data_IF_569597645073
#
_entry.id   IF_569597645073
#
_cell.length_a   1.000
_cell.length_b   1.000
_cell.length_c   1.000
_cell.angle_alpha   90.00
_cell.angle_beta   90.00
_cell.angle_gamma   90.00
#
_symmetry.space_group_name_H-M   'P 1'
#
loop_
_entity.id
_entity.type
_entity.pdbx_description
1 polymer ?
#
# COMPACT_ATOMS: atom_id res chain seq x y z
N UNK A 1 7.81 23.40 -19.66
CA UNK A 1 6.61 24.22 -19.16
C UNK A 1 5.60 23.33 -18.12
N UNK A 2 5.40 23.31 -16.85
CA UNK A 2 4.39 22.63 -16.03
C UNK A 2 3.26 23.37 -15.76
N UNK A 3 2.39 22.67 -16.28
CA UNK A 3 0.92 22.96 -16.57
C UNK A 3 0.73 22.27 -15.03
N UNK A 4 -0.44 23.21 -14.92
CA UNK A 4 -1.25 22.81 -13.23
C UNK A 4 -2.62 23.04 -13.36
N UNK A 5 -3.11 21.66 -12.87
CA UNK A 5 -4.47 21.13 -12.89
C UNK A 5 -5.33 21.06 -11.70
N UNK A 6 -6.16 21.99 -11.64
CA UNK A 6 -6.90 21.80 -9.87
C UNK A 6 -8.11 20.53 -10.62
N UNK A 7 -8.28 20.01 -9.29
CA UNK A 7 -9.11 18.71 -9.57
C UNK A 7 -10.38 18.94 -8.18
N UNK A 8 -10.54 19.93 -7.50
CA UNK A 8 -10.96 20.75 -6.29
C UNK A 8 -10.29 21.30 -5.15
N UNK A 9 -10.72 21.64 -4.17
CA UNK A 9 -10.51 22.51 -3.26
C UNK A 9 -9.82 21.61 -2.43
N UNK A 10 -10.08 20.00 -2.25
CA UNK A 10 -9.84 19.19 -1.14
C UNK A 10 -8.07 18.85 -1.29
N UNK A 11 -8.03 18.77 -0.06
CA UNK A 11 -6.54 18.13 0.17
C UNK A 11 -6.00 17.13 -0.39
N UNK A 12 -5.21 16.84 -1.42
CA UNK A 12 -4.63 15.34 -2.15
C UNK A 12 -4.29 14.25 -0.50
N UNK A 13 -4.90 12.97 -0.66
CA UNK A 13 -4.16 12.19 0.73
C UNK A 13 -3.24 11.43 0.18
N UNK A 14 -3.67 10.83 -0.82
CA UNK A 14 -2.91 9.60 -1.53
C UNK A 14 -2.92 9.32 -2.99
N UNK A 15 -2.25 8.91 -3.73
CA UNK A 15 -2.53 8.65 -5.19
C UNK A 15 -1.64 7.39 -5.44
N UNK A 16 -1.63 7.08 -6.92
CA UNK A 16 -1.30 5.86 -7.21
C UNK A 16 -1.03 5.74 -8.98
N UNK A 17 0.07 5.47 -9.61
CA UNK A 17 -0.45 5.75 -11.08
C UNK A 17 -0.58 3.72 -10.99
N UNK A 18 -1.62 3.74 -12.71
CA UNK A 18 -1.20 2.30 -12.83
C UNK A 18 -0.31 2.02 -13.65
N UNK A 19 -0.06 0.72 -13.95
CA UNK A 19 1.36 0.31 -14.50
C UNK A 19 2.10 0.80 -15.89
N UNK A 20 1.13 0.92 -16.50
CA UNK A 20 1.69 2.12 -17.84
C UNK A 20 1.16 3.19 -18.11
N UNK A 21 1.11 3.84 -16.77
CA UNK A 21 1.08 5.08 -16.50
C UNK A 21 -0.18 6.14 -17.15
N UNK A 22 -1.34 5.49 -17.61
CA UNK A 22 -2.32 6.26 -18.62
C UNK A 22 -3.55 6.48 -17.60
N UNK A 23 -3.45 5.57 -16.34
CA UNK A 23 -4.62 6.28 -15.12
C UNK A 23 -3.85 6.67 -13.92
N UNK A 24 -4.47 7.65 -13.59
CA UNK A 24 -4.15 8.09 -11.90
C UNK A 24 -5.08 7.67 -10.84
N UNK A 25 -5.11 6.82 -10.12
CA UNK A 25 -5.66 6.64 -8.59
C UNK A 25 -5.50 8.21 -7.68
N UNK A 26 -6.54 9.05 -7.25
CA UNK A 26 -6.11 9.43 -6.28
C UNK A 26 -7.68 9.70 -4.80
N UNK A 27 -6.93 9.63 -3.78
CA UNK A 27 -8.18 10.50 -2.21
C UNK A 27 -7.94 11.92 -2.81
N UNK A 28 -9.16 12.68 -2.36
CA UNK A 28 -8.91 13.87 -2.13
C UNK A 28 -9.76 14.23 -0.83
N UNK A 29 -9.37 13.79 -0.02
CA UNK A 29 -9.75 14.39 1.87
C UNK A 29 -11.48 13.78 1.90
N UNK A 30 -11.73 12.52 1.21
CA UNK A 30 -12.82 12.15 1.22
C UNK A 30 -12.93 10.47 1.05
N UNK A 31 -14.24 9.38 1.35
CA UNK A 31 -14.02 8.02 1.49
C UNK A 31 -13.61 7.44 0.12
N UNK A 32 -13.97 8.36 -1.26
CA UNK A 32 -13.73 8.05 -2.27
C UNK A 32 -12.94 7.79 -2.97
N UNK A 33 -12.36 6.98 -3.85
CA UNK A 33 -11.28 6.94 -4.87
C UNK A 33 -11.55 7.46 -6.49
N UNK A 34 -10.87 8.36 -6.82
CA UNK A 34 -11.08 8.83 -7.98
C UNK A 34 -10.72 8.29 -9.23
N UNK A 35 -10.22 7.80 -10.31
CA UNK A 35 -9.76 7.41 -11.17
C UNK A 35 -9.72 7.79 -11.99
N UNK A 36 -8.77 8.72 -12.51
CA UNK A 36 -8.71 9.79 -13.58
C UNK A 36 -7.59 9.10 -14.96
N UNK A 37 -7.66 9.58 -15.92
CA UNK A 37 -7.06 9.61 -17.43
C UNK A 37 -5.87 10.94 -16.90
N UNK A 38 -4.62 10.33 -17.37
CA UNK A 38 -3.55 10.94 -17.76
C UNK A 38 -3.78 11.31 -19.03
N UNK A 39 -3.40 13.36 -18.84
CA UNK A 39 -3.11 13.55 -19.72
C UNK A 39 -1.96 13.22 -21.20
N UNK A 40 -1.93 12.72 -22.28
CA UNK A 40 -1.18 12.66 -23.25
C UNK A 40 -0.25 13.78 -23.64
N UNK A 41 -0.18 14.91 -23.62
CA UNK A 41 -0.35 16.52 -24.24
C UNK A 41 -0.22 17.17 -23.19
N UNK A 42 0.72 18.17 -23.51
CA UNK A 42 0.45 19.66 -22.59
C UNK A 42 -0.95 20.10 -22.66
N UNK A 43 -2.01 20.53 -21.54
CA UNK A 43 -3.01 21.48 -22.09
C UNK A 43 -4.22 20.53 -22.12
N UNK A 44 -4.09 19.24 -22.14
CA UNK A 44 -5.42 18.38 -22.19
C UNK A 44 -5.97 18.57 -20.65
N UNK A 45 -7.14 18.82 -20.38
CA UNK A 45 -7.97 18.17 -18.92
C UNK A 45 -7.95 16.82 -18.57
N UNK A 46 -7.13 17.06 -17.51
CA UNK A 46 -7.71 15.79 -16.51
C UNK A 46 -9.34 15.17 -16.31
N UNK A 47 -9.51 13.87 -16.52
CA UNK A 47 -10.77 13.41 -16.87
C UNK A 47 -11.16 12.35 -15.51
N UNK A 48 -11.79 12.68 -15.34
CA UNK A 48 -12.40 11.38 -14.11
C UNK A 48 -13.04 9.84 -14.92
N UNK A 49 -12.56 8.79 -15.33
CA UNK A 49 -13.12 8.05 -15.44
C UNK A 49 -13.95 7.07 -14.91
N UNK A 50 -13.55 7.16 -13.64
CA UNK A 50 -14.73 6.41 -12.69
C UNK A 50 -14.36 7.07 -11.15
N UNK A 51 -15.67 6.38 -10.07
CA UNK A 51 -15.23 6.63 -8.54
C UNK A 51 -15.32 5.46 -8.05
N UNK A 52 -14.65 4.99 -6.86
CA UNK A 52 -14.95 4.00 -6.21
C UNK A 52 -15.52 4.26 -4.98
N UNK A 53 -16.39 3.43 -4.55
CA UNK A 53 -17.52 4.34 -3.84
C UNK A 53 -18.03 3.36 -2.40
N UNK A 54 -17.10 2.57 -1.75
CA UNK A 54 -17.66 1.44 -0.86
C UNK A 54 -16.71 1.89 0.59
N UNK A 55 -15.81 2.50 0.86
CA UNK A 55 -15.39 3.29 2.06
C UNK A 55 -15.89 4.02 2.75
N UNK A 56 -16.34 4.17 3.95
CA UNK A 56 -17.31 4.50 4.76
C UNK A 56 -17.05 5.66 5.43
N UNK A 57 -15.34 6.01 5.53
CA UNK A 57 -14.77 7.03 6.16
C UNK A 57 -13.52 7.30 5.45
N UNK A 58 -12.84 8.44 5.44
CA UNK A 58 -11.22 8.97 4.63
C UNK A 58 -10.86 7.52 3.78
N UNK A 59 -10.25 8.13 2.97
CA UNK A 59 -9.40 6.71 2.01
C UNK A 59 -7.79 7.41 2.61
N UNK A 60 -7.17 7.03 3.35
CA UNK A 60 -5.96 6.95 3.70
C UNK A 60 -4.66 7.00 2.95
N UNK A 61 -4.73 5.79 2.26
CA UNK A 61 -4.02 5.10 1.42
C UNK A 61 -4.59 4.72 0.04
N UNK A 62 -3.60 4.75 -1.55
CA UNK A 62 -3.95 3.69 -2.33
C UNK A 62 -2.79 3.73 -2.82
N UNK A 63 -3.19 2.24 -3.08
CA UNK A 63 -1.33 1.62 -4.07
C UNK A 63 -2.16 1.06 -5.30
N UNK A 64 -1.50 0.72 -6.63
CA UNK A 64 -2.10 0.63 -7.30
C UNK A 64 -1.03 -0.52 -8.08
N UNK A 65 -1.57 -1.97 -8.15
CA UNK A 65 -0.72 -3.46 -8.97
C UNK A 65 -0.50 -2.79 -9.77
N UNK A 66 0.66 -3.15 -10.48
CA UNK A 66 1.40 -2.69 -11.37
C UNK A 66 1.68 -3.71 -12.52
N UNK A 67 1.09 -4.69 -12.86
CA UNK A 67 1.06 -5.87 -13.47
C UNK A 67 -0.45 -6.24 -13.89
N UNK A 68 -1.39 -6.69 -12.67
CA UNK A 68 -2.75 -7.25 -12.65
C UNK A 68 -4.08 -6.25 -12.72
N UNK A 69 -3.46 -4.74 -13.24
CA UNK A 69 -4.04 -3.17 -13.24
C UNK A 69 -5.20 -3.37 -11.50
N UNK A 70 -5.12 -4.42 -10.66
CA UNK A 70 -5.80 -4.22 -9.31
C UNK A 70 -5.19 -2.88 -8.69
N UNK A 71 -6.70 -2.39 -7.64
CA UNK A 71 -6.21 -0.91 -7.02
C UNK A 71 -6.49 -1.84 -5.46
N UNK A 72 -5.20 -1.64 -4.56
CA UNK A 72 -5.67 -1.74 -3.31
C UNK A 72 -6.14 -0.31 -2.64
N UNK A 73 -7.13 0.35 -1.67
CA UNK A 73 -7.40 1.11 -0.63
C UNK A 73 -7.43 1.09 0.80
N UNK A 74 -6.94 1.58 1.39
CA UNK A 74 -7.12 1.91 3.01
C UNK A 74 -7.73 3.03 3.44
N UNK A 75 -8.68 2.74 4.78
CA UNK A 75 -9.61 3.77 4.97
C UNK A 75 -9.47 4.41 6.49
N UNK A 76 -9.93 5.30 7.09
CA UNK A 76 -9.79 5.21 8.47
C UNK A 76 -10.95 4.83 8.92
N UNK A 77 -12.32 3.90 7.97
CA UNK A 77 -12.95 3.25 8.61
C UNK A 77 -12.46 1.53 9.23
N UNK A 78 -11.09 1.55 8.46
CA UNK A 78 -10.46 0.74 9.13
C UNK A 78 -10.14 -1.12 8.45
N UNK A 79 -10.84 -0.63 7.24
CA UNK A 79 -10.89 -1.44 6.24
C UNK A 79 -9.86 -1.78 4.86
N UNK A 80 -9.63 -2.60 3.96
CA UNK A 80 -9.07 -2.11 3.23
C UNK A 80 -10.13 -2.82 1.61
N UNK A 81 -9.55 -2.48 0.44
CA UNK A 81 -10.68 -2.76 -0.31
C UNK A 81 -9.69 -3.32 -1.71
N UNK A 82 -9.63 -4.37 -2.24
CA UNK A 82 -9.57 -4.72 -3.26
C UNK A 82 -9.83 -4.65 -4.43
N UNK A 83 -9.83 -3.56 -5.58
CA UNK A 83 -10.63 -3.43 -6.87
C UNK A 83 -10.15 -4.22 -7.99
N UNK A 84 -10.70 -4.94 -8.70
CA UNK A 84 -10.69 -5.68 -10.12
C UNK A 84 -11.91 -4.90 -10.62
N UNK A 85 -10.77 -4.49 -12.04
CA UNK A 85 -11.43 -4.34 -13.04
C UNK A 85 -12.68 -5.78 -14.14
N UNK A 86 -13.67 -5.84 -13.73
CA UNK A 86 -14.28 -6.85 -14.43
C UNK A 86 -14.24 -6.32 -16.14
N UNK A 87 -14.87 -7.58 -16.86
CA UNK A 87 -14.65 -7.64 -17.91
C UNK A 87 -15.85 -6.65 -18.78
N UNK A 88 -16.56 -6.28 -17.99
CA UNK A 88 -18.06 -5.37 -18.70
C UNK A 88 -17.56 -4.29 -18.24
N UNK A 89 -16.25 -4.03 -18.10
CA UNK A 89 -15.59 -2.17 -17.92
C UNK A 89 -15.70 -1.96 -16.15
N UNK A 90 -16.29 -2.07 -15.14
CA UNK A 90 -16.94 -2.31 -14.00
C UNK A 90 -15.46 -2.21 -13.02
N UNK A 91 -15.55 -1.67 -11.77
CA UNK A 91 -14.53 -1.88 -10.69
C UNK A 91 -15.66 -3.03 -10.01
N UNK A 92 -15.40 -3.75 -9.51
CA UNK A 92 -15.91 -4.90 -8.63
C UNK A 92 -14.87 -4.57 -7.12
N UNK A 93 -15.70 -3.86 -6.43
CA UNK A 93 -14.27 -4.59 -4.94
C UNK A 93 -14.84 -5.58 -4.17
N UNK A 94 -14.00 -5.55 -3.62
CA UNK A 94 -13.52 -6.73 -2.87
C UNK A 94 -12.79 -6.75 -1.36
N UNK A 95 -13.76 -6.68 -0.29
CA UNK A 95 -13.45 -6.15 0.58
C UNK A 95 -12.16 -7.49 1.40
N UNK A 96 -11.76 -6.74 2.10
CA UNK A 96 -10.21 -7.04 3.18
C UNK A 96 -10.46 -6.64 4.84
N UNK A 97 -10.88 -7.48 5.43
CA UNK A 97 -11.08 -7.48 6.88
C UNK A 97 -9.69 -7.42 7.58
N UNK A 98 -8.93 -5.94 8.21
CA UNK A 98 -7.82 -5.89 8.90
C UNK A 98 -7.24 -6.50 9.33
N UNK A 99 -8.85 -6.37 10.73
CA UNK A 99 -8.63 -6.87 12.37
C UNK A 99 -7.51 -5.90 12.65
N UNK A 100 -7.81 -4.46 12.31
CA UNK A 100 -7.46 -3.41 13.26
C UNK A 100 -8.47 -2.64 14.20
N UNK A 101 -8.05 -1.59 15.30
CA UNK A 101 -8.89 -1.02 15.65
C UNK A 101 -8.93 0.48 16.02
N UNK A 102 -7.66 0.57 14.97
CA UNK A 102 -7.98 2.37 14.46
C UNK A 102 -7.71 2.25 13.09
N UNK A 103 -7.50 3.38 12.89
CA UNK A 103 -7.17 3.88 11.37
C UNK A 103 -6.17 3.10 10.43
N UNK A 104 -6.02 2.62 9.19
CA UNK A 104 -4.91 2.38 8.42
C UNK A 104 -4.31 3.54 7.39
N UNK A 105 -3.37 4.25 8.03
CA UNK A 105 -2.61 4.96 7.56
C UNK A 105 -2.33 4.96 6.21
N UNK A 106 -1.84 3.89 5.77
CA UNK A 106 -1.00 3.78 4.54
C UNK A 106 -1.12 2.04 3.72
N UNK A 107 -0.87 2.43 2.64
CA UNK A 107 -0.97 0.83 1.84
C UNK A 107 0.58 0.69 0.59
N UNK A 108 0.37 -0.71 0.88
CA UNK A 108 1.56 -0.46 -0.69
C UNK A 108 1.56 -2.38 -0.86
N UNK A 109 1.52 -2.62 -2.23
CA UNK A 109 1.49 -3.88 -3.04
C UNK A 109 2.63 -4.59 -2.74
N UNK A 110 2.66 -5.86 -2.33
CA UNK A 110 4.08 -6.47 -2.99
C UNK A 110 4.21 -6.82 -4.33
N UNK A 111 5.85 -6.77 -4.72
CA UNK A 111 5.97 -6.88 -5.96
C UNK A 111 5.52 -7.77 -7.23
N UNK A 112 5.10 -8.86 -6.40
CA UNK A 112 4.50 -10.17 -7.43
C UNK A 112 3.07 -9.93 -7.17
N UNK A 113 2.34 -9.66 -6.26
CA UNK A 113 0.72 -8.62 -5.92
C UNK A 113 -0.04 -9.67 -5.62
N UNK A 114 1.02 -10.79 -4.73
CA UNK A 114 0.44 -11.98 -3.87
C UNK A 114 -0.51 -11.73 -3.09
N UNK A 115 0.63 -10.21 -2.15
CA UNK A 115 0.30 -9.61 -0.83
C UNK A 115 0.56 -8.41 -1.06
N UNK A 116 -0.37 -7.64 0.12
CA UNK A 116 -0.25 -6.12 0.18
C UNK A 116 0.10 -6.01 1.38
N UNK A 117 0.14 -5.27 2.22
CA UNK A 117 1.06 -4.70 3.70
C UNK A 117 -0.33 -3.25 4.31
N UNK A 118 -0.82 -3.20 5.00
CA UNK A 118 -1.15 -1.79 5.70
C UNK A 118 -0.57 -1.59 7.05
N UNK A 119 -0.13 -0.23 7.03
CA UNK A 119 0.62 0.10 8.20
C UNK A 119 -0.75 1.25 8.72
N UNK A 120 -0.77 1.13 10.47
CA UNK A 120 -1.89 1.32 10.81
C UNK A 120 -1.45 2.38 12.44
N UNK A 121 -2.27 3.23 13.02
CA UNK A 121 -2.11 3.30 14.14
C UNK A 121 -1.95 2.89 15.44
N UNK A 122 -2.54 1.43 14.75
CA UNK A 122 -2.55 0.72 15.82
C UNK A 122 -1.11 -0.19 16.14
N UNK A 123 0.13 0.56 16.03
CA UNK A 123 0.84 -0.12 16.31
C UNK A 123 1.58 -1.33 15.45
N UNK A 124 0.91 -1.66 14.65
CA UNK A 124 1.06 -2.85 14.19
C UNK A 124 1.08 -2.62 12.28
N UNK A 125 1.44 -3.68 11.55
CA UNK A 125 1.33 -3.59 10.34
C UNK A 125 0.59 -5.31 9.55
N UNK A 126 -0.68 -5.26 8.91
CA UNK A 126 -1.41 -6.23 8.80
C UNK A 126 -0.72 -6.42 7.27
N UNK A 127 -0.25 -7.58 7.12
CA UNK A 127 -0.01 -8.18 5.87
C UNK A 127 -1.11 -9.20 5.31
N UNK A 128 -1.58 -9.22 4.00
CA UNK A 128 -2.84 -9.32 3.67
C UNK A 128 -2.33 -10.38 2.34
N UNK A 129 -2.95 -11.41 2.12
CA UNK A 129 -2.86 -12.05 1.34
C UNK A 129 -4.21 -13.19 0.59
N UNK A 130 -3.78 -13.47 -0.68
CA UNK A 130 -5.42 -13.92 -1.53
C UNK A 130 -5.30 -15.50 -1.26
N UNK A 131 -6.02 -16.14 -0.23
CA UNK A 131 -6.07 -17.18 -0.06
C UNK A 131 -7.07 -17.96 -1.36
N UNK A 132 -6.78 -18.49 -2.06
CA UNK A 132 -7.16 -19.19 -3.39
C UNK A 132 -8.25 -20.48 -3.16
N UNK A 133 -8.22 -21.04 -2.09
CA UNK A 133 -8.69 -21.90 -1.52
C UNK A 133 -10.20 -21.55 -0.96
N UNK A 134 -9.87 -20.47 -0.17
CA UNK A 134 -11.23 -19.88 0.97
C UNK A 134 -11.52 -18.93 0.03
N UNK A 135 -11.26 -18.66 -1.24
CA UNK A 135 -11.79 -17.33 -2.04
C UNK A 135 -11.86 -15.92 -1.23
N UNK A 136 -10.78 -15.85 -0.85
CA UNK A 136 -10.72 -14.44 0.84
C UNK A 136 -9.72 -14.07 1.13
N UNK A 137 -9.46 -12.76 1.17
CA UNK A 137 -8.43 -12.37 1.99
C UNK A 137 -7.89 -12.13 3.46
N UNK A 138 -6.91 -13.18 3.32
CA UNK A 138 -6.29 -13.36 4.78
C UNK A 138 -5.69 -12.29 5.57
N UNK A 139 -5.55 -11.83 6.57
CA UNK A 139 -4.89 -10.53 7.29
C UNK A 139 -4.00 -11.31 8.70
N UNK A 140 -2.56 -11.01 7.83
CA UNK A 140 -1.75 -11.72 9.17
C UNK A 140 -1.41 -10.25 9.98
N UNK A 141 -0.46 -10.51 10.95
CA UNK A 141 -0.17 -9.08 11.91
C UNK A 141 0.81 -9.43 12.52
N UNK A 142 2.16 -8.26 11.57
CA UNK A 142 3.47 -7.87 12.51
C UNK A 142 3.08 -6.89 13.62
N UNK A 143 2.84 -7.89 14.84
CA UNK A 143 2.68 -6.61 16.21
C UNK A 143 4.33 -6.41 16.63
N UNK A 144 4.95 -6.87 16.98
CA UNK A 144 6.21 -6.93 17.58
C UNK A 144 7.12 -5.47 17.38
N UNK A 145 7.81 -5.01 18.57
CA UNK A 145 8.68 -3.66 18.33
C UNK A 145 7.78 -2.61 17.97
N UNK A 146 6.98 -2.54 17.39
CA UNK A 146 6.43 -0.96 16.78
C UNK A 146 5.47 -0.14 18.43
N UNK A 147 5.84 0.77 18.57
CA UNK A 147 5.88 1.75 19.82
C UNK A 147 4.57 2.59 19.16
N UNK A 148 4.42 2.78 18.43
CA UNK A 148 3.67 4.40 17.84
C UNK A 148 3.05 3.74 16.41
N UNK A 149 1.87 4.65 15.79
CA UNK A 149 1.04 4.61 14.31
C UNK A 149 2.69 4.37 13.77
N UNK A 150 2.24 3.26 12.75
CA UNK A 150 3.00 3.05 11.15
C UNK A 150 2.82 3.89 10.21
N UNK A 151 3.60 4.87 10.09
CA UNK A 151 3.45 5.88 8.54
C UNK A 151 3.81 5.65 7.33
N UNK A 152 4.52 4.64 7.39
CA UNK A 152 4.85 4.46 5.94
C UNK A 152 5.22 2.90 5.72
N UNK A 153 5.08 2.39 4.46
CA UNK A 153 5.88 1.40 4.15
C UNK A 153 6.38 1.24 2.73
N UNK A 154 7.40 -0.05 2.18
CA UNK A 154 8.08 0.00 1.63
C UNK A 154 8.28 -1.58 1.51
N UNK A 155 7.78 -1.98 0.22
CA UNK A 155 8.65 -3.32 -0.40
C UNK A 155 9.92 -3.20 -0.76
N UNK A 156 10.87 -4.62 -0.46
CA UNK A 156 11.79 -4.91 -0.75
C UNK A 156 11.72 -5.75 -2.43
N UNK A 157 12.05 -5.39 -3.45
CA UNK A 157 11.90 -5.93 -4.77
C UNK A 157 11.58 -7.69 -5.21
N UNK A 158 12.25 -8.25 -3.98
CA UNK A 158 12.50 -9.73 -3.80
C UNK A 158 11.02 -10.10 -3.38
N UNK A 159 9.94 -9.48 -2.64
CA UNK A 159 8.33 -9.67 -2.13
C UNK A 159 8.81 -10.22 -0.92
N UNK A 160 10.15 -10.55 -0.46
CA UNK A 160 10.23 -11.15 1.04
C UNK A 160 10.15 -10.72 2.20
N UNK A 161 10.56 -9.01 1.97
CA UNK A 161 11.51 -8.32 2.86
C UNK A 161 10.66 -6.79 3.13
N UNK A 162 9.91 -6.16 3.99
CA UNK A 162 9.40 -4.94 3.99
C UNK A 162 10.10 -3.94 5.10
N UNK A 163 10.12 -2.83 4.84
CA UNK A 163 10.89 -1.48 5.50
C UNK A 163 9.68 -0.61 5.70
N UNK A 164 9.40 -0.49 7.04
CA UNK A 164 8.52 0.14 8.06
C UNK A 164 8.84 1.04 8.52
N UNK A 165 8.15 2.37 8.33
CA UNK A 165 8.89 3.49 9.47
C UNK A 165 7.70 3.42 10.26
N UNK A 166 8.31 4.38 11.53
CA UNK A 166 6.96 4.79 12.60
C UNK A 166 7.18 6.27 13.12
N UNK A 167 6.37 6.19 13.88
CA UNK A 167 6.10 7.77 14.82
C UNK A 167 7.40 7.93 15.92
N UNK A 168 7.55 6.38 16.25
CA UNK A 168 8.14 6.33 17.47
C UNK A 168 9.75 7.09 17.31
N UNK A 169 10.53 7.09 15.65
CA UNK A 169 11.51 7.22 15.73
C UNK A 169 12.60 6.13 14.99
N UNK A 170 11.73 5.05 14.97
CA UNK A 170 12.33 4.12 14.35
C UNK A 170 11.80 3.29 12.73
N UNK A 171 13.47 2.91 12.26
CA UNK A 171 12.57 2.48 10.81
C UNK A 171 13.17 1.57 11.16
N UNK A 172 12.03 0.15 10.85
CA UNK A 172 12.29 -1.28 11.18
C UNK A 172 12.05 -2.04 9.76
N UNK A 173 13.08 -2.74 9.43
CA UNK A 173 12.61 -4.30 8.48
C UNK A 173 12.27 -4.88 8.99
N UNK A 174 11.32 -5.88 8.37
CA UNK A 174 10.65 -7.21 8.76
C UNK A 174 10.73 -8.26 7.66
N UNK A 175 10.88 -9.66 7.84
CA UNK A 175 10.44 -10.90 7.05
C UNK A 175 8.77 -10.56 6.63
N UNK A 176 9.00 -10.16 5.22
CA UNK A 176 7.14 -10.54 4.97
C UNK A 176 6.98 -11.88 4.49
N UNK A 177 7.44 -12.89 4.54
CA UNK A 177 7.29 -14.24 3.89
C UNK A 177 6.15 -14.44 4.76
N UNK A 178 4.57 -14.62 4.02
CA UNK A 178 3.76 -15.58 4.01
C UNK A 178 3.61 -17.02 3.89
N UNK A 179 4.57 -18.06 3.19
CA UNK A 179 4.74 -19.18 3.58
C UNK A 179 6.44 -19.52 4.06
N UNK A 180 6.43 -20.38 5.57
CA UNK A 180 8.07 -20.76 5.60
C UNK A 180 8.55 -21.89 4.79
N UNK A 181 9.69 -21.24 3.58
CA UNK A 181 10.01 -22.15 2.56
C UNK A 181 11.83 -21.92 3.26
N UNK A 182 12.53 -22.63 2.83
CA UNK A 182 13.51 -23.04 2.76
C UNK A 182 14.73 -22.55 2.00
N UNK A 183 14.50 -21.13 1.21
CA UNK A 183 14.93 -20.45 0.50
C UNK A 183 15.75 -19.76 1.58
N UNK A 184 17.37 -19.83 1.30
CA UNK A 184 18.38 -19.17 2.34
C UNK A 184 18.35 -17.30 0.95
N UNK A 185 17.96 -16.39 2.31
CA UNK A 185 18.29 -14.98 1.36
C UNK A 185 19.55 -14.34 2.36
N UNK A 186 19.98 -13.40 2.00
CA UNK A 186 21.33 -12.50 1.96
C UNK A 186 20.98 -11.90 3.21
N UNK A 187 19.43 -12.14 3.80
CA UNK A 187 19.31 -12.04 5.31
C UNK A 187 18.83 -13.21 6.28
N UNK A 188 19.52 -14.10 6.15
CA UNK A 188 19.52 -14.95 6.96
C UNK A 188 18.58 -16.14 6.69
N UNK A 189 18.59 -17.28 7.58
CA UNK A 189 17.61 -18.86 7.27
C UNK A 189 16.29 -18.78 7.80
N UNK A 190 15.23 -18.99 7.39
CA UNK A 190 13.98 -19.29 8.02
C UNK A 190 13.36 -17.77 8.46
N UNK A 191 13.14 -16.89 8.30
CA UNK A 191 12.56 -15.79 8.73
C UNK A 191 11.39 -16.08 8.64
N UNK A 192 10.56 -16.41 9.50
CA UNK A 192 8.96 -16.68 9.67
C UNK A 192 8.43 -14.90 9.37
N UNK A 193 7.18 -14.52 8.84
CA UNK A 193 6.09 -13.37 8.96
C UNK A 193 6.88 -12.56 10.28
N UNK A 194 6.91 -11.56 9.92
CA UNK A 194 6.92 -10.37 11.34
C UNK A 194 8.83 -10.61 12.07
N UNK A 195 9.09 -11.76 11.67
CA UNK A 195 10.41 -11.49 12.16
C UNK A 195 11.60 -9.88 11.57
N UNK A 196 11.90 -9.69 12.66
CA UNK A 196 12.58 -8.23 12.74
C UNK A 196 14.62 -8.51 11.99
N UNK A 197 14.21 -8.00 10.82
CA UNK A 197 15.36 -8.02 10.79
C UNK A 197 16.55 -7.06 10.56
N UNK A 198 16.09 -5.52 11.27
CA UNK A 198 16.57 -4.71 11.03
C UNK A 198 15.86 -3.64 11.71
N UNK A 199 16.34 -3.16 12.96
CA UNK A 199 15.86 -1.83 13.62
C UNK A 199 16.66 -0.93 13.77
N UNK A 200 16.35 0.23 13.53
CA UNK A 200 17.23 1.61 13.41
C UNK A 200 16.79 3.02 13.71
N UNK A 201 17.00 3.64 14.76
CA UNK A 201 16.46 4.62 15.63
C UNK A 201 17.16 6.25 15.26
N UNK A 202 16.14 6.87 14.98
CA UNK A 202 16.83 8.28 14.20
C UNK A 202 16.14 9.46 15.06
N UNK A 203 16.38 9.89 16.20
CA UNK A 203 15.49 11.23 16.45
C UNK A 203 15.79 12.45 15.58
N UNK A 204 16.47 12.83 15.17
CA UNK A 204 17.14 14.24 14.57
C UNK A 204 16.66 14.11 12.88
N UNK A 205 15.62 13.80 12.28
CA UNK A 205 14.89 13.63 11.17
C UNK A 205 15.92 13.59 10.17
N UNK A 206 16.62 12.88 10.02
CA UNK A 206 17.37 12.71 8.77
C UNK A 206 16.62 12.43 7.71
N UNK A 207 16.31 12.01 6.70
CA UNK A 207 15.71 11.29 5.34
C UNK A 207 16.58 10.20 5.34
N UNK A 208 15.60 9.16 5.56
CA UNK A 208 16.32 7.58 5.56
C UNK A 208 15.85 7.58 4.11
N UNK A 209 16.77 7.53 3.10
CA UNK A 209 16.90 7.21 1.48
C UNK A 209 16.92 5.85 1.56
N UNK A 210 15.97 4.50 1.28
CA UNK A 210 16.07 3.47 0.32
C UNK A 210 16.69 3.55 -0.80
N UNK A 211 18.22 3.38 -0.96
CA UNK A 211 18.29 3.03 -2.04
C UNK A 211 18.52 1.36 -2.41
N UNK A 212 17.51 1.23 -3.56
CA UNK A 212 17.85 0.29 -4.22
C UNK A 212 19.03 0.40 -5.43
N UNK A 213 20.21 -0.13 -5.06
CA UNK A 213 20.78 -0.95 -6.17
C UNK A 213 20.31 -1.38 -6.94
N UNK A 214 20.01 -1.40 -8.46
CA UNK A 214 20.11 -2.00 -9.38
C UNK A 214 21.32 -2.52 -9.44
N UNK A 215 21.24 -3.81 -8.97
CA UNK A 215 22.07 -4.57 -9.58
C UNK A 215 22.80 -5.15 -11.03
N UNK A 216 23.94 -4.45 -11.63
CA UNK A 216 24.08 -4.34 -12.85
C UNK A 216 24.36 -6.08 -13.14
#
# INVERSE_FOLDING_TARGET
MTSAHAIGNDSLVSHAFNGDGSLLAVSVNTSDVYLLHVPKSPGTKWQIVDVLKEHTALVTGIDWAPKSNRIVSCSADRNAYVWTKQSDGKWKPTLVVLMIDRASICVRWSPLEDSFAVGSGCKLVAVCSFDQELDWWVSKHIKKSFKSTVTCLDWHPNNAVLACGSSDFHMRVYSARLKSGDSQSAWGNHSSLGSLLFDHYECEGTNIRCYTESMA
#
